data_IF_652946207742
#
_entry.id   IF_652946207742
#
_cell.length_a   1.000
_cell.length_b   1.000
_cell.length_c   1.000
_cell.angle_alpha   90.00
_cell.angle_beta   90.00
_cell.angle_gamma   90.00
#
_symmetry.space_group_name_H-M   'P 1'
#
loop_
_entity.id
_entity.type
_entity.pdbx_description
1 polymer ?
#
# COMPACT_ATOMS: atom_id res chain seq x y z
N UNK A 1 -33.82 51.02 -17.28
CA UNK A 1 -34.19 50.44 -15.98
C UNK A 1 -33.17 49.14 -15.48
N UNK A 2 -32.57 49.84 -14.39
CA UNK A 2 -31.58 49.66 -13.65
C UNK A 2 -31.75 48.31 -12.40
N UNK A 3 -31.26 47.84 -12.33
CA UNK A 3 -31.51 46.64 -11.22
C UNK A 3 -29.93 46.04 -10.59
N UNK A 4 -29.45 46.59 -9.71
CA UNK A 4 -28.10 46.79 -9.06
C UNK A 4 -28.30 44.94 -8.18
N UNK A 5 -27.17 44.47 -8.21
CA UNK A 5 -27.12 43.23 -7.27
C UNK A 5 -25.78 43.48 -6.28
N UNK A 6 -26.42 44.08 -5.47
CA UNK A 6 -25.59 44.44 -4.67
C UNK A 6 -25.13 43.56 -3.90
N UNK A 7 -23.81 42.69 -3.95
CA UNK A 7 -22.87 41.31 -3.24
C UNK A 7 -22.27 41.97 -1.79
N UNK A 8 -23.20 41.60 -0.91
CA UNK A 8 -22.43 41.87 0.77
C UNK A 8 -21.33 40.95 1.20
N UNK A 9 -20.67 41.88 0.73
CA UNK A 9 -18.63 41.39 1.75
C UNK A 9 -19.55 41.25 2.95
N UNK A 10 -19.33 39.78 3.79
CA UNK A 10 -19.07 39.72 4.81
C UNK A 10 -18.00 40.04 5.85
N UNK A 11 -17.96 41.04 6.60
CA UNK A 11 -16.63 41.63 7.54
C UNK A 11 -15.99 40.45 8.35
N UNK A 12 -14.81 40.88 8.44
CA UNK A 12 -13.54 40.23 9.61
C UNK A 12 -14.31 39.76 10.63
N UNK A 13 -15.37 41.25 11.10
CA UNK A 13 -15.82 41.09 12.48
C UNK A 13 -17.32 40.25 12.54
N UNK A 14 -17.82 39.70 11.37
CA UNK A 14 -18.61 39.18 11.63
C UNK A 14 -18.26 37.39 11.67
N UNK A 15 -17.01 37.01 11.41
CA UNK A 15 -16.77 36.26 11.36
C UNK A 15 -16.06 35.55 12.94
N UNK A 16 -15.86 36.68 13.57
CA UNK A 16 -15.17 36.30 14.98
C UNK A 16 -16.62 36.30 16.01
N UNK A 17 -17.87 36.92 15.70
CA UNK A 17 -18.70 36.47 16.00
C UNK A 17 -19.53 35.57 16.30
N UNK A 18 -18.99 34.22 15.78
CA UNK A 18 -19.26 33.06 15.35
C UNK A 18 -18.66 32.32 15.92
N UNK A 19 -17.10 32.56 16.80
CA UNK A 19 -16.22 31.88 17.57
C UNK A 19 -16.59 31.62 18.82
N UNK A 20 -17.04 32.97 19.37
CA UNK A 20 -17.50 33.04 20.92
C UNK A 20 -18.60 32.60 21.26
N UNK A 21 -19.43 32.01 20.72
CA UNK A 21 -21.21 31.09 21.01
C UNK A 21 -20.69 29.99 21.79
N UNK A 22 -19.72 29.46 21.11
CA UNK A 22 -19.31 28.53 22.18
C UNK A 22 -18.65 27.88 23.68
N UNK A 23 -17.69 29.22 24.13
CA UNK A 23 -17.39 28.87 25.03
C UNK A 23 -18.46 30.02 26.18
N UNK A 24 -19.61 30.05 26.12
CA UNK A 24 -20.95 30.45 26.71
C UNK A 24 -21.36 30.00 27.47
N UNK A 25 -21.80 27.93 26.86
CA UNK A 25 -22.73 27.35 27.16
C UNK A 25 -22.79 26.69 28.57
N UNK A 26 -21.28 26.58 29.27
CA UNK A 26 -20.77 25.64 30.45
C UNK A 26 -21.07 26.11 31.64
N UNK A 27 -21.34 27.67 31.55
CA UNK A 27 -21.75 28.37 32.98
C UNK A 27 -23.06 28.70 33.14
N UNK A 28 -24.11 28.73 32.44
CA UNK A 28 -25.35 28.65 32.64
C UNK A 28 -26.25 27.27 32.75
N UNK A 29 -25.87 26.29 33.27
CA UNK A 29 -26.51 25.17 33.70
C UNK A 29 -26.68 24.97 34.89
N UNK A 30 -26.36 26.09 35.76
CA UNK A 30 -26.62 26.03 37.52
C UNK A 30 -27.89 26.62 38.04
N UNK A 31 -28.53 28.18 36.82
CA UNK A 31 -29.26 28.50 37.35
C UNK A 31 -31.20 28.05 36.94
N UNK A 32 -30.95 27.19 36.17
CA UNK A 32 -32.33 26.73 36.16
C UNK A 32 -33.02 25.40 36.39
N UNK A 33 -33.56 24.71 37.15
CA UNK A 33 -34.11 23.70 37.66
C UNK A 33 -34.55 22.41 36.28
N UNK A 34 -33.88 21.62 35.55
CA UNK A 34 -34.33 20.80 34.78
C UNK A 34 -35.66 20.37 34.35
N UNK A 35 -36.33 20.86 33.00
CA UNK A 35 -36.50 20.36 32.18
C UNK A 35 -37.04 20.61 30.82
N UNK A 36 -36.17 22.13 30.47
CA UNK A 36 -36.40 22.24 29.23
C UNK A 36 -35.10 22.42 28.14
N UNK A 37 -34.01 21.63 28.93
CA UNK A 37 -32.46 22.01 27.96
C UNK A 37 -32.46 20.60 27.71
N UNK A 38 -33.75 19.11 28.02
CA UNK A 38 -32.89 18.13 27.28
C UNK A 38 -33.62 18.01 25.78
N UNK A 39 -34.58 19.32 25.61
CA UNK A 39 -35.47 18.81 24.11
C UNK A 39 -34.48 19.59 23.01
N UNK A 40 -33.67 20.83 23.44
CA UNK A 40 -32.77 21.12 22.29
C UNK A 40 -31.45 20.91 21.99
N UNK A 41 -31.24 19.36 22.93
CA UNK A 41 -29.50 18.82 22.65
C UNK A 41 -29.89 17.59 21.31
N UNK A 42 -30.95 17.05 21.76
CA UNK A 42 -30.99 15.84 20.36
C UNK A 42 -31.74 15.78 19.30
N UNK A 43 -31.61 16.93 18.26
CA UNK A 43 -31.64 16.97 16.84
C UNK A 43 -30.56 18.03 16.09
N UNK A 44 -29.09 17.66 16.63
CA UNK A 44 -28.08 17.67 15.76
C UNK A 44 -27.88 16.22 14.97
N UNK A 45 -28.03 15.90 13.37
CA UNK A 45 -27.89 14.84 12.92
C UNK A 45 -26.12 14.70 13.19
N UNK A 46 -26.02 13.46 14.49
CA UNK A 46 -24.77 13.12 14.13
C UNK A 46 -24.14 12.83 13.11
N UNK A 47 -23.48 13.21 12.11
CA UNK A 47 -22.57 13.43 10.84
C UNK A 47 -22.39 11.65 11.40
N UNK A 48 -22.73 10.68 10.89
CA UNK A 48 -21.98 9.31 10.62
C UNK A 48 -20.44 9.74 10.57
N UNK A 49 -19.77 9.32 11.34
CA UNK A 49 -17.92 9.32 11.17
C UNK A 49 -17.93 9.10 10.06
N UNK A 50 -16.88 10.04 9.28
CA UNK A 50 -16.71 9.66 7.94
C UNK A 50 -16.08 8.73 7.85
N UNK A 51 -16.31 7.53 6.66
CA UNK A 51 -15.63 6.66 7.01
C UNK A 51 -13.82 6.27 6.60
N UNK A 52 -13.98 5.42 7.83
CA UNK A 52 -12.58 5.04 7.43
C UNK A 52 -11.97 4.77 6.25
N UNK A 53 -11.29 5.07 5.27
CA UNK A 53 -10.59 4.77 4.17
C UNK A 53 -9.95 3.73 3.95
N UNK A 54 -9.19 3.49 5.23
CA UNK A 54 -8.17 2.16 5.04
C UNK A 54 -9.12 0.99 5.56
N UNK A 55 -10.13 1.13 6.23
CA UNK A 55 -11.20 0.04 6.17
C UNK A 55 -11.96 -0.24 4.64
N UNK A 56 -12.36 1.20 4.21
CA UNK A 56 -13.31 1.07 2.92
C UNK A 56 -12.30 0.48 2.00
N UNK A 57 -10.85 0.75 1.75
CA UNK A 57 -9.81 -0.27 1.07
C UNK A 57 -9.84 -1.99 1.06
N UNK A 58 -9.68 -1.78 2.66
CA UNK A 58 -9.85 -3.39 2.98
C UNK A 58 -11.00 -3.91 2.58
N UNK A 59 -12.05 -3.66 2.63
CA UNK A 59 -13.50 -3.98 2.42
C UNK A 59 -13.20 -4.61 0.79
N UNK A 60 -12.97 -3.67 0.20
CA UNK A 60 -13.16 -3.61 -1.38
C UNK A 60 -12.09 -5.08 -1.52
N UNK A 61 -10.78 -4.19 -1.63
CA UNK A 61 -9.67 -5.70 -1.75
C UNK A 61 -10.02 -7.11 -1.08
N UNK A 62 -10.84 -7.27 0.02
CA UNK A 62 -11.04 -8.51 0.79
C UNK A 62 -12.16 -9.37 0.07
N UNK A 63 -13.06 -8.38 -1.04
CA UNK A 63 -13.98 -9.59 -1.64
C UNK A 63 -13.60 -10.27 -2.74
N UNK A 64 -12.20 -9.69 -3.07
CA UNK A 64 -11.75 -10.34 -4.52
C UNK A 64 -11.60 -12.21 -4.34
N UNK A 65 -11.94 -12.88 -5.14
CA UNK A 65 -11.22 -13.90 -4.93
C UNK A 65 -10.12 -14.27 -5.09
N UNK A 66 -9.03 -15.34 -4.07
CA UNK A 66 -7.87 -15.58 -4.16
C UNK A 66 -7.80 -16.63 -5.13
N UNK A 67 -7.05 -16.17 -6.41
CA UNK A 67 -6.71 -17.33 -7.38
C UNK A 67 -5.22 -18.15 -7.36
N UNK A 68 -5.34 -19.07 -6.82
CA UNK A 68 -3.86 -19.88 -6.81
C UNK A 68 -3.18 -20.09 -8.29
N UNK A 69 -2.39 -19.76 -8.89
CA UNK A 69 -0.94 -19.81 -9.78
C UNK A 69 -0.01 -20.81 -9.71
N UNK A 70 0.28 -22.10 -10.30
CA UNK A 70 1.40 -22.89 -10.23
C UNK A 70 2.97 -22.13 -10.87
N UNK A 71 3.70 -21.66 -9.52
CA UNK A 71 4.98 -21.51 -10.39
C UNK A 71 5.86 -22.18 -9.97
N UNK A 72 6.46 -23.37 -9.84
CA UNK A 72 7.07 -24.69 -9.57
C UNK A 72 5.87 -25.88 -8.77
N UNK A 73 6.46 -27.04 -8.75
CA UNK A 73 6.18 -28.01 -8.17
C UNK A 73 5.71 -27.81 -6.57
N UNK A 74 6.29 -27.13 -5.88
CA UNK A 74 5.99 -27.00 -4.46
C UNK A 74 5.90 -25.43 -4.51
N UNK A 75 5.90 -24.32 -5.46
CA UNK A 75 5.56 -22.83 -5.29
C UNK A 75 4.75 -22.51 -6.00
N UNK A 76 3.66 -21.85 -5.44
CA UNK A 76 2.51 -21.47 -6.06
C UNK A 76 1.88 -20.07 -5.62
N UNK A 77 1.99 -18.85 -6.79
CA UNK A 77 1.77 -17.64 -6.43
C UNK A 77 0.07 -17.51 -6.28
N UNK A 78 -0.38 -16.67 -5.33
CA UNK A 78 -2.00 -16.06 -4.78
C UNK A 78 -2.08 -14.96 -5.17
N UNK A 79 -2.90 -14.42 -5.90
CA UNK A 79 -3.46 -13.55 -6.29
C UNK A 79 -4.98 -12.75 -5.89
N UNK A 80 -4.91 -11.47 -5.47
CA UNK A 80 -6.88 -11.21 -5.46
C UNK A 80 -6.65 -10.24 -4.06
N UNK A 81 -7.52 -10.88 -2.96
CA UNK A 81 -7.55 -9.47 -2.07
C UNK A 81 -6.22 -8.58 -1.26
N UNK A 82 -5.41 -7.95 -2.10
CA UNK A 82 -4.38 -7.31 -2.03
C UNK A 82 -3.12 -7.37 -2.88
N UNK A 83 -2.11 -7.53 -2.32
CA UNK A 83 -1.21 -7.67 -2.95
C UNK A 83 -1.12 -9.46 -3.31
N UNK A 84 0.09 -9.73 -4.34
CA UNK A 84 0.16 -11.36 -4.60
C UNK A 84 0.95 -11.98 -3.72
N UNK A 85 0.55 -13.09 -3.01
CA UNK A 85 1.29 -13.86 -2.03
C UNK A 85 2.05 -15.24 -2.81
N UNK A 86 2.95 -15.44 -2.01
CA UNK A 86 3.76 -16.80 -2.65
C UNK A 86 3.70 -17.47 -1.93
N UNK A 87 3.77 -19.32 -2.08
CA UNK A 87 3.36 -19.91 -0.56
C UNK A 87 4.62 -21.20 -1.70
N UNK A 88 5.38 -21.36 -0.60
CA UNK A 88 6.40 -22.58 -1.37
C UNK A 88 6.30 -23.53 0.23
N UNK A 89 5.91 -24.48 -0.19
CA UNK A 89 4.81 -25.43 0.37
C UNK A 89 5.92 -27.13 0.55
N UNK A 90 6.45 -27.52 1.54
CA UNK A 90 6.86 -28.74 1.76
C UNK A 90 7.12 -29.29 2.72
N UNK A 91 8.27 -30.12 3.33
CA UNK A 91 8.59 -30.82 4.30
C UNK A 91 9.17 -30.13 5.53
N UNK A 92 9.98 -28.45 5.05
CA UNK A 92 10.68 -28.34 6.18
C UNK A 92 9.36 -27.05 6.86
N UNK A 93 8.13 -27.02 6.11
CA UNK A 93 6.82 -26.16 6.49
C UNK A 93 6.16 -25.53 4.84
N UNK A 94 5.26 -24.58 5.55
CA UNK A 94 5.15 -23.56 4.95
C UNK A 94 5.90 -22.27 4.65
N UNK A 95 6.24 -21.66 3.98
CA UNK A 95 6.97 -20.54 3.59
C UNK A 95 5.86 -19.45 2.69
N UNK A 96 5.66 -18.22 3.72
CA UNK A 96 4.37 -17.34 2.95
C UNK A 96 5.55 -16.20 2.74
N UNK A 97 5.36 -15.19 1.10
CA UNK A 97 5.68 -14.48 1.41
C UNK A 97 4.70 -13.37 0.84
N UNK A 98 3.91 -12.20 1.78
CA UNK A 98 3.24 -11.31 2.17
C UNK A 98 1.70 -12.12 2.66
N UNK A 99 0.46 -11.48 2.59
CA UNK A 99 -0.37 -11.96 3.82
C UNK A 99 -1.76 -11.38 3.40
N UNK A 100 -2.04 -10.64 2.20
CA UNK A 100 -3.36 -9.70 2.09
C UNK A 100 -4.01 -9.01 2.71
N UNK A 101 -5.21 -8.33 2.82
CA UNK A 101 -5.89 -7.79 3.58
C UNK A 101 -6.38 -8.56 4.59
N UNK A 102 -7.06 -7.69 5.90
CA UNK A 102 -7.96 -9.26 6.96
C UNK A 102 -8.59 -9.44 6.53
N UNK A 103 -9.63 -8.96 5.83
CA UNK A 103 -10.83 -9.56 5.51
C UNK A 103 -10.78 -10.97 4.91
N UNK A 104 -9.26 -10.95 4.25
CA UNK A 104 -8.88 -12.45 3.40
C UNK A 104 -9.05 -13.74 4.09
N UNK A 105 -8.70 -13.10 5.12
CA UNK A 105 -8.35 -14.19 6.14
C UNK A 105 -8.66 -15.51 6.55
N UNK A 106 -10.20 -16.04 6.10
CA UNK A 106 -10.46 -17.04 6.08
C UNK A 106 -10.29 -17.93 4.78
N UNK A 107 -10.69 -17.33 4.16
CA UNK A 107 -10.14 -18.05 2.36
C UNK A 107 -8.83 -18.38 2.32
N UNK A 108 -8.24 -17.13 2.83
CA UNK A 108 -6.62 -17.35 2.59
C UNK A 108 -5.95 -18.54 3.81
N UNK A 109 -6.82 -19.02 4.60
CA UNK A 109 -6.21 -20.38 5.29
C UNK A 109 -6.62 -21.53 4.78
N UNK A 110 -7.84 -21.58 4.54
CA UNK A 110 -8.45 -22.14 3.41
C UNK A 110 -7.55 -22.79 2.19
N UNK A 111 -7.14 -21.90 1.21
CA UNK A 111 -6.00 -22.00 0.18
C UNK A 111 -4.96 -22.65 0.46
N UNK A 112 -4.49 -22.20 1.83
CA UNK A 112 -3.35 -22.53 2.36
C UNK A 112 -3.29 -24.02 2.89
N UNK A 113 -4.77 -24.41 3.69
CA UNK A 113 -4.61 -25.66 3.80
C UNK A 113 -4.97 -26.71 2.54
N UNK A 114 -5.18 -25.87 1.48
CA UNK A 114 -5.69 -26.93 0.31
C UNK A 114 -4.31 -26.96 -0.79
N UNK A 115 -3.36 -26.24 -0.47
CA UNK A 115 -1.98 -26.12 -0.94
C UNK A 115 -0.79 -27.06 -0.42
N UNK A 116 -1.49 -27.73 0.93
CA UNK A 116 -0.77 -29.04 1.36
C UNK A 116 -1.12 -28.92 3.15
N UNK A 117 -0.41 -30.19 3.63
CA UNK A 117 -0.75 -30.03 5.14
C UNK A 117 0.66 -29.91 6.02
N UNK A 118 1.81 -29.16 5.29
CA UNK A 118 3.01 -28.59 6.22
C UNK A 118 2.96 -27.46 7.07
N UNK A 119 2.94 -27.46 8.16
CA UNK A 119 3.13 -26.49 9.33
C UNK A 119 3.26 -24.92 8.52
N UNK A 120 2.46 -24.19 9.51
CA UNK A 120 3.18 -22.69 8.77
C UNK A 120 4.53 -22.65 9.22
N UNK A 121 5.48 -22.30 8.89
CA UNK A 121 6.46 -21.63 9.12
C UNK A 121 7.02 -20.10 9.31
N UNK A 122 7.26 -19.91 8.59
CA UNK A 122 7.92 -18.73 8.34
C UNK A 122 6.95 -17.65 7.17
N UNK A 123 6.10 -16.32 7.61
CA UNK A 123 5.76 -15.34 6.98
C UNK A 123 6.91 -14.17 6.48
N UNK A 124 7.29 -13.60 5.27
CA UNK A 124 8.24 -12.98 5.11
C UNK A 124 7.26 -11.86 4.40
N UNK A 125 7.23 -10.39 5.26
CA UNK A 125 7.01 -9.09 4.93
C UNK A 125 7.44 -8.60 3.81
N UNK A 126 7.19 -8.02 2.02
CA UNK A 126 7.85 -7.73 1.23
C UNK A 126 8.42 -6.20 1.81
N UNK A 127 7.15 -5.40 2.59
CA UNK A 127 6.89 -3.99 2.84
C UNK A 127 6.21 -3.96 3.80
N UNK A 128 6.01 -2.85 4.84
CA UNK A 128 4.89 -2.61 4.98
C UNK A 128 3.40 -2.29 5.51
N UNK A 129 3.15 -2.55 4.19
CA UNK A 129 1.93 -2.02 3.66
C UNK A 129 0.64 -2.80 4.14
N UNK A 130 -0.74 -2.31 4.28
CA UNK A 130 -1.52 -3.23 5.47
C UNK A 130 -2.15 -4.68 4.31
N UNK A 131 -2.02 -4.41 2.85
CA UNK A 131 -2.49 -5.21 1.98
C UNK A 131 -1.76 -6.56 1.69
N UNK A 132 -0.36 -5.93 2.18
CA UNK A 132 0.96 -7.42 2.05
C UNK A 132 0.99 -7.63 3.80
N UNK A 133 0.48 -7.27 4.85
CA UNK A 133 0.80 -7.76 6.39
C UNK A 133 -0.56 -7.75 7.16
N UNK A 134 -1.50 -7.31 6.97
CA UNK A 134 -2.53 -7.62 7.88
C UNK A 134 -3.00 -8.99 8.32
N UNK A 135 -2.82 -10.00 8.11
CA UNK A 135 -2.87 -11.50 8.15
C UNK A 135 -1.71 -11.81 9.02
N UNK A 136 -0.81 -10.89 9.88
CA UNK A 136 0.92 -11.12 9.83
C UNK A 136 0.27 -11.40 11.24
N UNK A 137 -1.04 -11.12 11.87
CA UNK A 137 -1.62 -11.96 13.85
C UNK A 137 -1.76 -13.21 13.70
N UNK A 138 -2.77 -13.45 12.45
CA UNK A 138 -3.22 -14.60 12.40
C UNK A 138 -2.44 -15.72 12.36
N UNK A 139 -1.27 -15.37 10.70
CA UNK A 139 -0.46 -16.48 10.84
C UNK A 139 0.58 -16.56 11.97
N UNK A 140 0.98 -15.49 12.73
CA UNK A 140 1.51 -15.66 13.72
C UNK A 140 0.80 -16.94 14.79
N UNK A 141 -0.37 -16.58 15.32
CA UNK A 141 -1.55 -17.32 16.04
C UNK A 141 -1.34 -19.13 15.31
N UNK A 142 -1.42 -18.78 13.95
CA UNK A 142 -1.43 -20.41 13.48
C UNK A 142 0.09 -21.09 13.54
N UNK A 143 0.90 -20.79 13.78
CA UNK A 143 2.26 -21.02 14.31
C UNK A 143 3.63 -20.60 13.34
N UNK A 144 3.09 -19.43 12.73
CA UNK A 144 4.56 -18.97 11.60
C UNK A 144 5.14 -17.62 12.37
N UNK A 145 6.65 -17.45 11.99
CA UNK A 145 7.44 -16.84 12.67
C UNK A 145 7.09 -15.51 11.23
N UNK A 146 7.00 -14.27 11.69
CA UNK A 146 7.29 -12.86 10.52
C UNK A 146 8.20 -12.75 10.24
N UNK A 147 9.46 -12.75 9.15
CA UNK A 147 10.50 -11.92 9.02
C UNK A 147 10.56 -11.40 8.34
N UNK A 148 10.63 -9.79 8.57
CA UNK A 148 10.52 -9.06 7.77
C UNK A 148 12.39 -7.67 7.79
N UNK A 149 12.16 -6.93 6.76
CA UNK A 149 13.53 -5.44 6.86
C UNK A 149 12.90 -5.00 8.47
N UNK A 150 13.77 -4.60 8.71
CA UNK A 150 13.68 -3.49 10.38
C UNK A 150 12.88 -2.32 10.18
N UNK A 151 13.06 -1.90 9.00
CA UNK A 151 12.05 -0.66 8.69
C UNK A 151 10.72 -1.05 8.53
N UNK A 152 10.36 -2.12 8.03
CA UNK A 152 8.81 -2.60 8.44
C UNK A 152 8.57 -3.21 9.38
N UNK A 153 8.93 -3.67 10.37
CA UNK A 153 8.97 -3.64 12.12
C UNK A 153 8.60 -2.38 12.37
N UNK A 154 9.71 -1.20 12.31
CA UNK A 154 9.57 0.59 12.68
C UNK A 154 8.06 1.00 12.35
N UNK A 155 8.14 1.04 10.83
CA UNK A 155 6.68 1.01 10.19
C UNK A 155 5.56 0.45 10.64
N UNK A 156 5.17 -0.18 11.24
CA UNK A 156 4.36 -1.36 11.76
C UNK A 156 3.99 -1.09 13.42
N UNK A 157 5.12 -0.65 14.01
CA UNK A 157 5.14 -0.46 15.47
C UNK A 157 4.57 1.40 15.96
N UNK A 158 4.45 2.02 14.65
CA UNK A 158 4.05 3.76 14.45
C UNK A 158 2.93 3.89 13.62
N UNK A 159 2.07 4.65 14.45
CA UNK A 159 0.73 5.00 13.40
C UNK A 159 1.42 5.87 12.19
N UNK A 160 0.99 5.10 11.16
CA UNK A 160 1.44 5.99 9.62
C UNK A 160 0.36 6.95 8.70
N UNK A 161 0.76 7.47 8.34
CA UNK A 161 -0.16 7.92 7.30
C UNK A 161 0.00 8.74 5.87
N UNK A 162 -0.55 7.97 4.98
CA UNK A 162 -0.44 7.98 3.62
C UNK A 162 -0.96 9.61 3.17
N UNK A 163 -0.64 11.22 2.94
CA UNK A 163 -1.12 12.02 2.95
C UNK A 163 -2.02 12.06 1.83
N UNK A 164 -1.36 11.72 0.54
CA UNK A 164 -1.92 12.11 -0.29
C UNK A 164 -3.56 11.12 -0.96
N UNK A 165 -3.47 9.86 -0.14
CA UNK A 165 -4.85 9.04 -0.06
C UNK A 165 -5.72 9.55 1.11
N UNK A 166 -5.32 10.87 1.95
CA UNK A 166 -5.99 10.40 3.18
C UNK A 166 -6.30 9.71 4.10
N UNK A 167 -5.10 9.10 4.52
CA UNK A 167 -5.07 7.31 4.53
C UNK A 167 -4.41 7.45 6.39
N UNK A 168 -5.47 7.32 7.35
CA UNK A 168 -4.41 7.17 8.92
C UNK A 168 -4.51 5.66 9.03
N UNK A 169 -3.17 4.77 9.93
CA UNK A 169 -3.17 3.86 10.20
C UNK A 169 -2.65 3.90 11.75
N UNK A 170 -3.16 3.36 12.72
CA UNK A 170 -2.75 2.94 13.75
C UNK A 170 -1.58 2.18 13.92
N UNK A 171 -0.80 2.10 14.99
CA UNK A 171 0.25 1.30 14.91
C UNK A 171 -0.13 -0.31 15.27
N UNK A 172 0.45 -1.12 14.44
CA UNK A 172 0.02 -2.40 14.02
C UNK A 172 -0.23 -3.58 16.04
N UNK A 173 -0.86 -4.24 15.94
CA UNK A 173 -0.83 -4.78 17.03
C UNK A 173 0.37 -5.78 17.29
N UNK A 174 0.45 -6.05 18.40
CA UNK A 174 2.18 -6.21 19.27
C UNK A 174 2.59 -8.03 18.36
N UNK A 175 0.98 -8.43 18.27
CA UNK A 175 1.46 -9.53 17.90
C UNK A 175 1.47 -10.16 16.04
N UNK A 176 0.93 -8.55 15.41
CA UNK A 176 1.54 -8.95 13.88
C UNK A 176 2.64 -8.39 13.72
N UNK A 177 3.55 -7.96 14.77
CA UNK A 177 4.96 -7.38 14.58
C UNK A 177 5.99 -7.99 13.75
N UNK A 178 6.92 -7.84 12.69
CA UNK A 178 7.64 -9.26 12.60
C UNK A 178 8.71 -9.75 13.68
N UNK A 179 8.98 -11.17 14.39
CA UNK A 179 9.38 -11.06 15.07
C UNK A 179 10.89 -11.46 15.01
N UNK A 180 11.35 -11.31 14.03
CA UNK A 180 12.61 -11.71 13.29
C UNK A 180 12.70 -10.18 12.18
N UNK A 181 13.84 -9.56 12.29
CA UNK A 181 14.55 -8.88 11.29
C UNK A 181 15.94 -9.10 10.76
N UNK A 182 15.80 -8.40 9.50
CA UNK A 182 16.94 -8.22 9.32
C UNK A 182 17.34 -6.39 8.80
N UNK A 183 18.93 -6.22 8.04
CA UNK A 183 19.21 -4.88 7.79
C UNK A 183 19.31 -5.23 6.11
N UNK A 184 20.47 -5.62 5.77
CA UNK A 184 20.57 -5.41 4.18
C UNK A 184 20.30 -6.77 3.22
N UNK A 185 20.98 -7.61 3.80
CA UNK A 185 20.13 -9.08 3.44
C UNK A 185 20.20 -10.03 4.51
N UNK A 186 19.48 -10.97 3.73
CA UNK A 186 18.95 -12.81 4.47
C UNK A 186 18.92 -14.30 3.53
N UNK A 187 19.40 -14.76 4.13
CA UNK A 187 19.35 -16.10 2.88
C UNK A 187 18.53 -17.30 4.11
N UNK A 188 17.48 -17.95 3.48
CA UNK A 188 17.04 -19.25 4.30
C UNK A 188 17.12 -20.21 3.39
N UNK A 189 17.41 -21.44 4.06
CA UNK A 189 17.39 -22.79 3.08
C UNK A 189 15.87 -23.42 3.36
N UNK A 190 15.26 -23.48 2.37
CA UNK A 190 13.63 -23.97 2.62
C UNK A 190 13.55 -25.16 1.76
N UNK A 191 12.51 -25.90 1.91
CA UNK A 191 12.32 -26.89 1.21
C UNK A 191 12.65 -27.52 -0.45
N UNK A 192 14.25 -27.60 -0.22
CA UNK A 192 15.19 -27.68 -1.71
C UNK A 192 15.51 -26.36 -2.26
N UNK A 193 15.28 -25.35 -1.76
CA UNK A 193 15.44 -24.23 -2.37
C UNK A 193 16.24 -23.30 -1.46
N UNK A 194 16.72 -22.31 -2.01
CA UNK A 194 17.62 -20.93 -1.08
C UNK A 194 17.10 -19.51 -1.50
N UNK A 195 15.95 -18.93 -0.68
CA UNK A 195 15.59 -17.63 -0.66
C UNK A 195 16.12 -16.66 -0.23
N UNK A 196 16.57 -16.10 -0.82
CA UNK A 196 17.51 -14.77 -1.10
C UNK A 196 16.62 -13.63 -0.89
N UNK A 197 16.75 -12.49 0.05
CA UNK A 197 16.09 -11.46 0.51
C UNK A 197 17.76 -10.04 0.55
N UNK A 198 16.91 -9.28 0.09
CA UNK A 198 17.84 -8.60 -0.22
C UNK A 198 16.70 -6.85 0.04
N UNK A 199 17.07 -6.04 0.68
CA UNK A 199 16.40 -4.80 0.85
C UNK A 199 17.03 -3.84 -0.49
N UNK A 200 15.55 -3.14 -0.69
CA UNK A 200 16.61 -1.93 -1.94
C UNK A 200 16.03 -0.68 -0.94
N UNK A 201 17.02 0.40 -1.67
CA UNK A 201 17.21 1.99 -1.65
C UNK A 201 15.29 1.97 -1.76
N UNK A 202 15.37 2.77 -0.87
CA UNK A 202 13.78 4.03 -1.20
C UNK A 202 13.02 3.54 -2.10
N UNK A 203 12.00 2.95 -2.52
CA UNK A 203 11.70 2.70 -3.62
C UNK A 203 10.07 2.99 -3.72
N UNK A 204 9.50 1.82 -3.54
CA UNK A 204 8.18 2.02 -3.23
C UNK A 204 7.88 2.78 -1.57
N UNK A 205 8.57 2.01 -0.71
CA UNK A 205 8.78 2.80 0.75
C UNK A 205 10.45 2.66 1.05
N UNK A 206 10.81 3.12 2.23
CA UNK A 206 11.87 2.53 2.88
C UNK A 206 12.31 1.66 3.19
N UNK A 207 11.03 0.10 3.31
CA UNK A 207 11.24 -0.47 3.75
C UNK A 207 11.20 -2.01 2.86
N UNK A 208 11.28 -1.77 1.58
CA UNK A 208 11.26 -2.71 0.46
C UNK A 208 12.05 -3.75 0.50
N UNK A 209 11.81 -5.08 -0.19
CA UNK A 209 12.60 -6.26 -0.19
C UNK A 209 11.71 -7.12 -1.44
N UNK A 210 13.61 -7.33 -2.09
CA UNK A 210 12.54 -8.79 -2.94
C UNK A 210 13.18 -10.34 -2.35
N UNK A 211 12.54 -11.23 -2.59
CA UNK A 211 12.69 -12.41 -2.21
C UNK A 211 13.30 -13.28 -3.57
N UNK A 212 13.82 -13.80 -3.67
CA UNK A 212 14.46 -14.33 -4.90
C UNK A 212 14.87 -16.16 -4.13
N UNK A 213 13.43 -16.84 -5.16
CA UNK A 213 13.70 -18.64 -5.31
C UNK A 213 14.80 -18.57 -5.97
N UNK A 214 15.89 -19.08 -6.16
CA UNK A 214 16.92 -19.26 -6.32
C UNK A 214 17.01 -20.19 -7.53
N UNK A 215 16.46 -21.76 -6.96
CA UNK A 215 16.27 -22.69 -7.74
C UNK A 215 15.26 -23.06 -8.50
N UNK A 216 14.16 -22.33 -7.86
CA UNK A 216 12.60 -22.22 -8.47
C UNK A 216 12.88 -21.05 -10.22
N UNK A 217 13.68 -20.13 -10.03
CA UNK A 217 13.89 -19.04 -10.29
C UNK A 217 12.47 -18.21 -10.64
N UNK A 218 12.38 -17.69 -9.57
CA UNK A 218 11.19 -17.06 -9.14
C UNK A 218 11.64 -16.21 -8.68
N UNK A 219 11.44 -14.39 -8.42
CA UNK A 219 11.69 -13.25 -8.16
C UNK A 219 10.24 -12.81 -7.71
N UNK A 220 10.02 -12.41 -6.13
CA UNK A 220 9.10 -11.78 -5.81
C UNK A 220 9.55 -10.51 -5.76
N UNK A 221 9.26 -9.30 -6.28
CA UNK A 221 9.50 -7.75 -6.48
C UNK A 221 8.79 -6.98 -5.59
N UNK A 222 7.43 -7.49 -4.84
CA UNK A 222 6.77 -6.35 -4.02
C UNK A 222 6.04 -5.43 -4.74
N UNK A 223 6.24 -4.36 -4.10
CA UNK A 223 5.35 -3.47 -4.85
C UNK A 223 6.46 -2.28 -5.33
N UNK A 224 7.75 -2.92 -5.86
CA UNK A 224 8.99 -2.21 -6.66
C UNK A 224 8.53 -2.61 -7.81
N UNK A 225 7.48 -3.30 -8.19
CA UNK A 225 6.84 -3.83 -9.57
C UNK A 225 5.76 -3.98 -9.49
N UNK A 226 4.69 -3.28 -10.11
CA UNK A 226 3.45 -3.55 -10.45
C UNK A 226 3.47 -3.86 -12.43
N UNK A 227 2.26 -4.75 -12.46
CA UNK A 227 2.60 -5.18 -13.64
C UNK A 227 1.27 -4.93 -14.37
N UNK A 228 1.08 -3.94 -15.52
CA UNK A 228 0.40 -3.25 -16.51
C UNK A 228 -0.88 -2.44 -15.48
N UNK A 229 0.18 -1.92 -14.35
CA UNK A 229 -0.69 -0.81 -13.80
C UNK A 229 -0.08 0.39 -13.42
N UNK A 230 0.05 1.76 -13.35
CA UNK A 230 0.42 2.60 -12.76
C UNK A 230 1.02 2.72 -11.42
N UNK A 231 1.97 2.48 -10.81
CA UNK A 231 2.52 2.41 -9.35
C UNK A 231 2.42 3.00 -8.45
N UNK A 232 2.10 3.06 -6.98
CA UNK A 232 1.97 4.01 -6.23
C UNK A 232 3.25 4.07 -5.55
N UNK A 233 3.87 5.34 -4.98
CA UNK A 233 5.29 5.51 -4.44
C UNK A 233 4.82 6.48 -2.87
N UNK A 234 4.78 5.70 -1.97
CA UNK A 234 4.63 5.93 -0.82
C UNK A 234 5.77 7.14 -0.15
N UNK A 235 5.57 8.42 -0.49
CA UNK A 235 6.39 10.01 -0.15
C UNK A 235 6.51 9.46 1.15
N UNK A 236 5.12 9.79 1.88
CA UNK A 236 5.06 9.44 3.75
C UNK A 236 5.92 8.54 4.55
N UNK A 237 6.34 7.34 3.43
CA UNK A 237 7.17 6.39 4.37
C UNK A 237 8.40 6.17 3.85
N UNK A 238 8.82 7.94 3.17
CA UNK A 238 10.29 7.76 2.43
C UNK A 238 10.68 7.23 0.57
N UNK A 239 9.36 6.51 -0.02
CA UNK A 239 9.28 6.43 -1.34
C UNK A 239 9.91 7.11 -2.23
N UNK A 240 10.89 6.70 -2.91
CA UNK A 240 11.35 7.76 -4.41
C UNK A 240 11.55 7.01 -5.44
N UNK A 241 10.99 7.44 -6.91
CA UNK A 241 10.34 7.44 -7.72
C UNK A 241 11.72 6.84 -8.63
N UNK A 242 12.82 7.73 -8.30
CA UNK A 242 14.40 7.20 -8.51
C UNK A 242 14.27 6.09 -8.53
N UNK A 243 14.12 5.24 -6.97
CA UNK A 243 14.33 3.87 -6.29
C UNK A 243 13.79 3.13 -7.09
N UNK A 244 12.37 3.58 -7.33
CA UNK A 244 11.59 2.25 -8.31
C UNK A 244 11.99 1.51 -9.43
N UNK A 245 12.51 3.16 -10.34
CA UNK A 245 13.60 3.09 -11.47
C UNK A 245 15.13 1.76 -10.70
N UNK A 246 15.88 2.15 -9.96
CA UNK A 246 16.97 1.75 -9.49
C UNK A 246 16.33 0.27 -9.02
N UNK A 247 15.00 -0.31 -8.55
CA UNK A 247 14.89 -1.22 -7.69
C UNK A 247 14.53 -2.22 -9.24
N UNK A 248 13.67 -1.68 -10.12
CA UNK A 248 13.29 -2.77 -11.15
C UNK A 248 14.85 -3.05 -12.57
N UNK A 249 15.89 -2.20 -12.36
CA UNK A 249 16.97 -2.57 -12.95
C UNK A 249 17.91 -3.52 -12.30
N UNK A 250 17.64 -3.19 -10.30
CA UNK A 250 17.72 -4.54 -9.89
C UNK A 250 17.75 -6.13 -10.38
N UNK A 251 16.32 -5.83 -10.22
CA UNK A 251 15.69 -7.22 -10.70
C UNK A 251 15.75 -7.48 -12.10
N UNK A 252 16.05 -6.98 -12.91
CA UNK A 252 16.85 -6.75 -14.90
C UNK A 252 17.92 -7.96 -14.58
N UNK A 253 18.58 -7.46 -13.49
CA UNK A 253 20.16 -7.97 -13.16
C UNK A 253 19.88 -9.38 -12.57
N UNK A 254 18.84 -9.63 -11.89
CA UNK A 254 18.79 -10.77 -10.74
C UNK A 254 18.42 -11.95 -12.22
N UNK A 255 17.00 -11.19 -12.89
CA UNK A 255 16.57 -12.34 -14.07
C UNK A 255 17.18 -12.55 -15.15
N UNK A 256 16.84 -14.16 -15.71
CA UNK A 256 17.52 -14.32 -17.22
C UNK A 256 15.86 -14.18 -17.72
N UNK A 257 16.05 -15.08 -19.03
CA UNK A 257 15.03 -14.77 -19.92
C UNK A 257 13.61 -16.04 -19.26
N UNK A 258 13.99 -16.64 -18.54
CA UNK A 258 13.12 -17.95 -18.43
C UNK A 258 12.83 -17.76 -16.22
N UNK A 259 13.08 -16.35 -15.76
CA UNK A 259 12.88 -15.95 -14.28
C UNK A 259 11.41 -15.41 -14.58
N UNK A 260 10.83 -16.30 -13.60
CA UNK A 260 8.82 -15.58 -13.32
C UNK A 260 8.89 -14.50 -12.13
N UNK A 261 8.79 -13.67 -13.08
CA UNK A 261 8.86 -12.31 -11.79
C UNK A 261 7.07 -11.79 -11.26
N UNK A 262 7.09 -11.86 -9.91
CA UNK A 262 5.81 -11.87 -9.17
C UNK A 262 6.13 -10.57 -8.73
N UNK A 263 4.91 -9.70 -9.54
CA UNK A 263 5.08 -8.36 -9.09
C UNK A 263 3.89 -8.10 -7.64
N UNK A 264 3.98 -7.12 -6.61
CA UNK A 264 3.37 -6.64 -6.20
C UNK A 264 1.75 -6.73 -6.08
N UNK A 265 1.16 -6.25 -7.48
CA UNK A 265 -0.46 -6.14 -7.95
C UNK A 265 0.13 -5.96 -9.05
N UNK A 266 -0.72 -7.03 -9.88
CA UNK A 266 -0.63 -7.23 -11.46
C UNK A 266 -0.73 -8.74 -11.60
N UNK A 267 -0.44 -9.18 -12.97
CA UNK A 267 -0.49 -10.82 -13.76
C UNK A 267 1.09 -10.97 -13.21
N UNK A 268 1.20 -12.60 -13.05
CA UNK A 268 2.65 -13.02 -13.07
C UNK A 268 3.55 -12.38 -14.76
N UNK A 269 4.41 -11.85 -14.27
CA UNK A 269 5.14 -11.11 -15.27
C UNK A 269 6.63 -11.62 -15.62
N UNK A 270 7.21 -11.69 -16.41
CA UNK A 270 8.50 -11.86 -16.71
C UNK A 270 9.55 -10.90 -17.10
N UNK A 271 10.95 -10.65 -17.58
CA UNK A 271 11.82 -10.13 -17.66
C UNK A 271 11.79 -8.97 -18.72
N UNK A 272 10.69 -9.14 -19.31
CA UNK A 272 10.17 -8.13 -20.89
C UNK A 272 9.27 -7.75 -20.01
N UNK A 273 8.13 -7.69 -19.27
CA UNK A 273 7.21 -7.17 -18.63
C UNK A 273 8.06 -6.12 -17.68
N UNK A 274 9.01 -6.30 -16.94
CA UNK A 274 9.61 -5.70 -15.39
C UNK A 274 10.10 -4.87 -16.49
N UNK A 275 10.89 -4.97 -17.86
CA UNK A 275 11.51 -3.77 -18.51
C UNK A 275 10.38 -2.45 -18.95
N UNK A 276 9.25 -3.06 -19.38
CA UNK A 276 8.19 -2.31 -19.93
C UNK A 276 8.02 -1.21 -18.81
N UNK A 277 7.48 -2.09 -17.72
CA UNK A 277 7.18 -1.43 -16.01
C UNK A 277 8.37 -0.38 -16.05
N UNK A 278 9.99 -0.66 -16.10
CA UNK A 278 10.67 0.15 -16.02
C UNK A 278 10.87 1.35 -16.86
N UNK A 279 10.86 0.80 -18.19
CA UNK A 279 11.13 2.04 -19.49
C UNK A 279 9.47 3.03 -19.24
N UNK A 280 8.40 2.16 -18.87
CA UNK A 280 7.28 3.79 -18.23
C UNK A 280 7.18 4.61 -17.10
N UNK A 281 8.09 3.90 -16.06
CA UNK A 281 8.74 4.73 -14.94
C UNK A 281 9.63 5.89 -15.52
N UNK A 282 10.58 5.45 -15.98
CA UNK A 282 11.20 6.47 -16.47
C UNK A 282 10.87 7.25 -17.28
N UNK A 283 10.16 7.68 -18.31
CA UNK A 283 8.96 8.16 -18.87
C UNK A 283 8.22 9.32 -18.20
N UNK A 284 7.39 8.29 -17.36
CA UNK A 284 6.46 9.15 -16.78
C UNK A 284 7.43 10.32 -15.92
N UNK A 285 8.37 9.51 -14.82
CA UNK A 285 9.42 10.08 -14.23
C UNK A 285 10.53 11.69 -15.34
N UNK A 286 10.70 11.55 -16.07
CA UNK A 286 11.81 12.51 -16.94
C UNK A 286 10.67 13.09 -17.43
N UNK A 287 9.01 13.26 -18.08
CA UNK A 287 7.70 13.77 -18.45
C UNK A 287 7.62 14.89 -17.39
N UNK A 288 7.79 14.30 -15.97
CA UNK A 288 6.53 15.61 -14.78
C UNK A 288 8.12 16.35 -14.50
N UNK A 289 9.15 15.28 -14.01
CA UNK A 289 10.67 16.13 -14.11
C UNK A 289 10.77 17.49 -14.80
N UNK A 290 10.13 17.33 -16.34
CA UNK A 290 10.72 18.53 -16.89
C UNK A 290 9.31 19.33 -16.45
N UNK A 291 8.34 18.89 -16.75
CA UNK A 291 7.01 20.22 -16.12
C UNK A 291 7.15 20.60 -14.43
N UNK A 292 7.94 20.44 -13.63
CA UNK A 292 8.71 20.64 -12.66
C UNK A 292 9.89 21.87 -12.76
N UNK A 293 10.58 21.54 -13.54
CA UNK A 293 11.68 22.19 -13.65
C UNK A 293 11.13 23.23 -14.42
N UNK A 294 10.24 23.13 -15.50
CA UNK A 294 9.76 24.38 -15.81
C UNK A 294 8.67 25.91 -14.79
N UNK A 295 8.69 24.66 -13.64
CA UNK A 295 7.97 26.15 -12.69
C UNK A 295 6.23 25.54 -12.28
N UNK A 296 6.03 24.49 -12.97
CA UNK A 296 4.64 24.03 -12.97
C UNK A 296 4.70 23.40 -11.23
N UNK A 297 3.40 23.89 -10.65
CA UNK A 297 2.74 22.92 -9.50
C UNK A 297 2.53 21.49 -10.12
N UNK A 298 2.11 20.45 -9.23
CA UNK A 298 1.96 19.28 -8.92
C UNK A 298 0.68 18.69 -10.07
N UNK A 299 -0.50 20.07 -9.58
CA UNK A 299 -1.80 20.19 -10.04
C UNK A 299 -1.70 20.44 -11.68
N UNK A 300 -0.96 21.65 -11.93
CA UNK A 300 -0.69 21.90 -13.38
C UNK A 300 0.18 21.13 -14.46
N UNK A 301 0.98 20.06 -13.67
CA UNK A 301 1.62 19.56 -14.83
C UNK A 301 0.22 18.06 -14.52
N UNK A 302 -0.26 17.55 -13.95
CA UNK A 302 -1.18 16.61 -14.15
C UNK A 302 -2.01 17.20 -15.07
N UNK A 303 -2.65 18.48 -14.94
CA UNK A 303 -3.94 19.37 -16.11
C UNK A 303 -2.95 19.16 -17.44
N UNK A 304 -1.71 19.27 -18.09
CA UNK A 304 -0.97 19.00 -19.23
C UNK A 304 -1.32 17.60 -19.68
N UNK A 305 -1.74 17.06 -18.55
CA UNK A 305 -1.74 15.81 -19.42
C UNK A 305 -0.77 14.57 -19.99
N UNK A 306 0.40 14.45 -19.30
CA UNK A 306 1.35 14.51 -20.12
C UNK A 306 1.67 12.65 -20.37
N UNK A 307 0.83 11.72 -19.48
CA UNK A 307 0.95 10.69 -19.25
C UNK A 307 -0.15 9.55 -20.13
N UNK A 308 -1.42 10.93 -22.01
CA UNK A 308 -2.05 10.47 -22.08
C UNK A 308 -2.12 9.35 -23.13
N UNK A 309 -1.04 9.14 -23.79
CA UNK A 309 0.18 7.93 -24.68
C UNK A 309 -0.39 6.47 -23.86
N UNK A 310 0.12 6.68 -22.20
CA UNK A 310 0.28 5.46 -21.43
C UNK A 310 -0.98 4.74 -20.62
N UNK A 311 -1.85 5.81 -20.98
CA UNK A 311 -3.23 5.92 -19.89
C UNK A 311 -3.70 4.38 -20.56
N UNK A 312 -3.80 3.52 -22.29
CA UNK A 312 -4.27 3.09 -22.36
C UNK A 312 -3.67 1.42 -21.77
N UNK A 313 -2.35 1.26 -21.46
CA UNK A 313 -2.05 0.45 -21.21
C UNK A 313 -2.14 0.08 -19.66
N UNK A 314 -1.51 1.12 -18.68
CA UNK A 314 -0.86 1.26 -17.36
C UNK A 314 -2.42 2.31 -16.14
N UNK A 315 -3.38 2.89 -17.55
CA UNK A 315 -4.01 3.56 -16.27
C UNK A 315 -5.79 2.64 -16.17
N UNK A 316 -5.32 1.22 -16.22
CA UNK A 316 -6.53 0.39 -15.60
C UNK A 316 -7.03 -0.10 -14.16
N UNK A 317 -5.48 0.35 -13.32
CA UNK A 317 -5.41 0.19 -11.88
C UNK A 317 -6.30 1.25 -11.21
N UNK A 318 -6.05 0.91 -9.99
CA UNK A 318 -6.81 1.52 -9.02
C UNK A 318 -6.45 3.14 -8.99
N UNK A 319 -5.28 3.32 -9.45
CA UNK A 319 -4.45 4.63 -9.58
C UNK A 319 -4.53 5.06 -11.03
N UNK A 320 -5.11 6.53 -11.47
CA UNK A 320 -4.88 6.41 -12.58
C UNK A 320 -3.69 7.60 -12.98
N UNK A 321 -3.54 8.30 -14.18
CA UNK A 321 -2.53 8.84 -14.72
C UNK A 321 -2.54 10.11 -13.60
N UNK A 322 -3.30 10.73 -13.44
CA UNK A 322 -3.36 11.79 -12.25
C UNK A 322 -2.64 12.31 -10.42
N UNK A 323 -3.48 10.87 -10.65
CA UNK A 323 -2.61 10.74 -9.33
C UNK A 323 -1.05 10.20 -9.08
N UNK A 324 -1.15 9.45 -9.98
CA UNK A 324 0.45 9.23 -10.50
C UNK A 324 1.40 10.05 -10.74
N UNK A 325 1.29 10.74 -11.64
CA UNK A 325 1.72 12.12 -11.67
C UNK A 325 1.71 13.16 -10.65
N UNK A 326 1.21 13.19 -9.50
CA UNK A 326 1.30 13.65 -8.04
C UNK A 326 2.26 13.34 -7.51
N UNK A 327 2.40 11.86 -7.53
CA UNK A 327 3.18 11.04 -7.01
C UNK A 327 4.26 11.32 -7.36
N UNK A 328 4.85 11.06 -8.05
CA UNK A 328 5.98 11.42 -9.02
C UNK A 328 6.31 12.73 -8.63
N UNK A 329 5.80 13.32 -8.66
CA UNK A 329 6.21 15.28 -8.35
C UNK A 329 7.17 15.57 -7.08
N UNK A 330 5.92 14.55 -5.99
CA UNK A 330 6.31 14.55 -4.36
C UNK A 330 7.56 13.63 -4.59
N UNK A 331 8.01 12.66 -5.24
CA UNK A 331 8.76 11.71 -4.66
C UNK A 331 10.20 12.15 -5.80
N UNK A 332 10.06 12.71 -6.31
CA UNK A 332 11.10 13.98 -7.34
C UNK A 332 12.54 14.07 -6.64
#
# INVERSE_FOLDING_TARGET
>A
MSSDLIQKQTTRREMLRGSAALAGSAFLAQLFPGSLLRAAVLDYPQQAPAADPAATFRAQMGAAPIQPQKLAENLTMLSGPGGNVVVLNGPDGKFIVDTFVSPAWPRLKETLDGIGNAPLKIVIDTHWHFDHTDNNSALHAAGATVLAHENTKKRMSEPQTIPILNVHFPASPADALPQETFGSRHKLQANGDTLSLEHFSPAHTDSDIYVHFEKANVLHMGDTFFNGVYPFVDAGSGGKINGMIAAADKGLTLADNDTKIVPGHGPLGNKADLTKFRDMVVMARDRVQKLKSDGKTAQEAAATKPLADLDPVWGKGTFNSDLFIQVIYLTL
#
